data_IF_411857995774
#
_entry.id   IF_411857995774
#
_cell.length_a   1.000
_cell.length_b   1.000
_cell.length_c   1.000
_cell.angle_alpha   90.00
_cell.angle_beta   90.00
_cell.angle_gamma   90.00
#
_symmetry.space_group_name_H-M   'P 1'
#
loop_
_entity.id
_entity.type
_entity.pdbx_description
1 polymer ?
#
# COMPACT_ATOMS: atom_id res chain seq x y z
N UNK A 1 18.44 -1.03 1.49
CA UNK A 1 17.62 -0.99 0.97
C UNK A 1 17.17 -2.51 1.17
N UNK A 2 16.05 -2.57 1.25
CA UNK A 2 15.17 -4.16 1.77
C UNK A 2 14.14 -3.93 0.56
N UNK A 3 13.48 -5.29 -0.39
CA UNK A 3 13.13 -5.44 -1.18
C UNK A 3 11.99 -6.29 -0.49
N UNK A 4 10.35 -6.31 -0.46
CA UNK A 4 9.64 -7.05 -0.06
C UNK A 4 8.28 -7.21 -1.46
N UNK A 5 8.13 -8.61 -1.56
CA UNK A 5 7.02 -8.88 -2.55
C UNK A 5 5.76 -9.59 -1.52
N UNK A 6 4.81 -8.48 -1.47
CA UNK A 6 3.24 -8.71 -0.75
C UNK A 6 3.84 -9.41 0.85
N UNK A 7 4.61 -8.54 1.22
CA UNK A 7 5.07 -9.35 2.38
C UNK A 7 3.88 -9.53 3.42
N UNK A 8 2.97 -9.49 3.64
CA UNK A 8 1.00 -9.73 4.30
C UNK A 8 0.44 -11.28 3.91
N UNK A 9 1.46 -11.36 2.26
CA UNK A 9 0.44 -12.35 1.76
C UNK A 9 0.52 -13.94 2.59
N UNK A 10 -0.69 -14.40 2.71
CA UNK A 10 -0.29 -15.60 3.53
C UNK A 10 -0.25 -15.53 5.41
N UNK A 11 -0.83 -14.00 5.57
CA UNK A 11 -0.74 -13.73 7.04
C UNK A 11 -2.32 -13.83 7.11
N UNK A 12 -2.48 -14.22 8.37
CA UNK A 12 -3.73 -13.60 8.89
C UNK A 12 -4.03 -12.36 9.47
N UNK A 13 -4.70 -11.40 9.54
CA UNK A 13 -5.39 -9.94 9.83
C UNK A 13 -4.31 -9.57 10.97
N UNK A 14 -4.41 -10.46 12.16
CA UNK A 14 -3.91 -9.85 13.14
C UNK A 14 -2.11 -9.68 13.08
N UNK A 15 -2.04 -10.90 12.38
CA UNK A 15 -0.27 -11.12 12.15
C UNK A 15 0.15 -9.77 10.77
N UNK A 16 -0.98 -9.46 9.77
CA UNK A 16 -0.53 -8.70 8.83
C UNK A 16 -0.69 -7.33 9.27
N UNK A 17 -1.39 -6.32 10.33
CA UNK A 17 -0.77 -5.45 11.50
C UNK A 17 0.54 -5.62 12.16
N UNK A 18 0.52 -6.59 13.01
CA UNK A 18 2.14 -6.57 13.21
C UNK A 18 3.24 -6.23 12.79
N UNK A 19 3.09 -7.18 11.43
CA UNK A 19 4.49 -6.80 10.35
C UNK A 19 4.26 -5.63 9.73
N UNK A 20 2.89 -5.02 9.27
CA UNK A 20 3.01 -3.58 8.79
C UNK A 20 3.50 -2.35 9.82
N UNK A 21 3.38 -2.60 11.36
CA UNK A 21 3.70 -1.92 12.22
C UNK A 21 5.30 -2.05 12.15
N UNK A 22 5.49 -3.46 12.55
CA UNK A 22 6.91 -3.06 12.37
C UNK A 22 8.11 -2.82 11.04
N UNK A 23 7.27 -2.87 10.25
CA UNK A 23 8.01 -2.12 8.64
C UNK A 23 8.37 -0.63 9.08
N UNK A 24 6.78 -0.07 9.41
CA UNK A 24 7.09 1.29 9.85
C UNK A 24 7.96 2.19 10.69
N UNK A 25 7.83 1.00 11.81
CA UNK A 25 9.21 1.49 13.01
C UNK A 25 10.28 1.81 12.27
N UNK A 26 10.66 0.34 12.06
CA UNK A 26 12.07 0.30 10.91
C UNK A 26 12.60 1.35 10.18
N UNK A 27 10.92 1.99 9.44
CA UNK A 27 11.62 2.78 8.67
C UNK A 27 11.74 4.21 9.07
N UNK A 28 11.01 4.83 10.32
CA UNK A 28 11.05 5.82 11.17
C UNK A 28 12.31 6.14 11.59
N UNK A 29 13.27 4.63 11.85
CA UNK A 29 14.91 4.43 12.14
C UNK A 29 15.45 4.70 10.98
N UNK A 30 14.81 5.15 10.10
CA UNK A 30 16.11 5.20 8.97
C UNK A 30 16.34 3.89 7.96
N UNK A 31 15.97 3.07 8.11
CA UNK A 31 15.95 1.68 7.39
C UNK A 31 14.95 2.23 5.98
N UNK A 32 15.26 1.34 4.46
CA UNK A 32 14.45 2.11 3.42
C UNK A 32 13.78 0.52 3.07
N UNK A 33 12.67 0.83 3.01
CA UNK A 33 11.71 -0.52 2.27
C UNK A 33 11.42 -0.04 0.79
N UNK A 34 11.13 -0.95 0.04
CA UNK A 34 10.50 -1.15 -1.27
C UNK A 34 9.58 -2.41 -1.05
N UNK A 35 8.45 -2.14 -1.35
CA UNK A 35 7.61 -3.46 -1.49
C UNK A 35 6.50 -2.84 -2.19
N UNK A 36 5.96 -4.40 -2.94
CA UNK A 36 4.66 -4.24 -3.45
C UNK A 36 3.40 -4.77 -2.35
N UNK A 37 2.52 -4.37 -3.18
CA UNK A 37 1.15 -4.81 -2.47
C UNK A 37 -0.43 -5.01 -3.23
N UNK A 38 -1.14 -5.55 -3.20
CA UNK A 38 -2.40 -4.79 -3.70
C UNK A 38 -3.03 -4.48 -2.82
N UNK A 39 -2.99 -3.95 -1.80
CA UNK A 39 -3.85 -3.19 -0.52
C UNK A 39 -3.47 -1.99 -0.30
N UNK A 40 -4.64 -0.73 -1.34
CA UNK A 40 -4.11 0.59 -1.04
C UNK A 40 -4.06 0.68 0.72
N UNK A 41 -4.62 0.32 1.90
CA UNK A 41 -4.26 0.74 3.12
C UNK A 41 -3.14 0.10 3.76
N UNK A 42 -2.68 -0.71 3.28
CA UNK A 42 -1.06 -1.35 3.35
C UNK A 42 -0.22 -0.22 3.42
N UNK A 43 -0.44 0.21 1.64
CA UNK A 43 0.95 1.03 1.42
C UNK A 43 0.19 2.55 1.76
N UNK A 44 -0.74 3.09 2.45
CA UNK A 44 -0.86 4.17 3.04
C UNK A 44 -0.56 3.90 4.32
N UNK A 45 -0.76 3.32 5.00
CA UNK A 45 -0.38 2.91 6.92
C UNK A 45 1.37 3.08 6.70
N UNK A 46 1.97 2.18 5.87
CA UNK A 46 3.52 2.24 5.88
C UNK A 46 4.43 2.63 5.06
N UNK A 47 4.25 3.28 3.93
CA UNK A 47 4.91 4.24 2.81
C UNK A 47 4.41 5.33 2.81
N UNK A 48 5.87 6.23 2.77
CA UNK A 48 5.89 7.36 2.36
C UNK A 48 5.64 7.85 0.92
N UNK A 49 5.82 7.05 -0.19
CA UNK A 49 5.88 7.10 -1.00
C UNK A 49 5.24 6.11 -2.00
N UNK A 50 3.85 6.47 -3.12
CA UNK A 50 3.42 4.97 -3.67
C UNK A 50 3.07 5.40 -5.53
N UNK A 51 3.93 4.06 -5.70
CA UNK A 51 3.62 4.14 -7.30
C UNK A 51 2.40 3.09 -7.81
N UNK A 52 1.79 4.02 -8.99
CA UNK A 52 0.50 2.74 -9.07
C UNK A 52 0.40 2.79 -10.66
N UNK A 53 0.34 0.79 -10.44
CA UNK A 53 0.81 0.07 -11.64
C UNK A 53 -0.26 -0.24 -12.56
N UNK A 54 -0.72 0.00 -13.65
CA UNK A 54 -2.15 -1.01 -14.39
C UNK A 54 -1.41 -1.32 -15.24
N UNK A 55 -1.96 -2.98 -15.66
CA UNK A 55 -1.31 -3.06 -17.05
C UNK A 55 0.43 -2.63 -17.71
N UNK A 56 1.30 -2.68 -16.92
CA UNK A 56 2.63 -2.42 -17.33
C UNK A 56 2.71 -0.96 -17.09
N UNK A 57 1.87 0.10 -17.32
CA UNK A 57 1.72 1.18 -17.40
C UNK A 57 2.13 1.90 -15.92
N UNK A 58 2.59 3.40 -15.50
CA UNK A 58 2.58 3.70 -14.49
C UNK A 58 1.35 4.88 -14.35
N UNK A 59 0.28 4.55 -13.58
CA UNK A 59 -0.42 5.65 -13.25
C UNK A 59 -0.60 6.96 -13.09
N UNK A 60 0.18 6.87 -11.61
CA UNK A 60 0.48 7.59 -10.74
C UNK A 60 1.42 7.09 -9.74
N UNK A 61 2.38 8.56 -9.03
CA UNK A 61 3.44 8.14 -8.02
C UNK A 61 4.13 9.60 -7.52
N UNK A 62 3.74 9.34 -6.07
CA UNK A 62 3.75 10.65 -5.14
C UNK A 62 3.36 10.58 -4.06
N UNK A 63 3.29 10.75 -3.50
CA UNK A 63 3.49 11.01 -1.43
C UNK A 63 1.68 9.85 -1.54
N UNK A 64 2.13 8.90 -0.74
CA UNK A 64 1.22 7.96 -0.12
C UNK A 64 -0.08 8.47 0.35
N UNK A 65 -0.16 9.03 1.38
CA UNK A 65 -1.05 9.98 2.33
C UNK A 65 -2.21 11.01 1.36
N UNK A 66 -1.51 11.51 -0.25
CA UNK A 66 -2.57 12.19 -0.97
C UNK A 66 -2.82 11.52 -1.83
N UNK A 67 -1.80 10.24 -2.34
CA UNK A 67 -2.26 9.58 -3.64
C UNK A 67 -3.11 8.75 -3.68
N UNK A 68 -2.82 8.04 -2.35
CA UNK A 68 -4.07 6.77 -2.07
C UNK A 68 -5.62 7.34 -1.65
N UNK A 69 -6.54 7.50 -2.77
CA UNK A 69 -7.71 8.50 -2.57
C UNK A 69 -8.58 7.50 -3.08
N UNK A 70 -9.87 6.88 -2.90
CA UNK A 70 -10.76 6.59 -3.53
C UNK A 70 -10.76 6.52 -5.16
N UNK A 71 -10.50 8.15 -5.58
CA UNK A 71 -10.82 8.38 -6.99
C UNK A 71 -9.71 7.51 -7.82
N UNK A 72 -7.89 7.44 -7.18
CA UNK A 72 -7.50 6.86 -7.97
C UNK A 72 -7.32 5.21 -7.71
N UNK A 73 -7.72 5.16 -6.56
CA UNK A 73 -8.52 3.49 -6.64
C UNK A 73 -9.56 2.78 -7.32
N UNK A 74 -10.41 3.66 -7.54
CA UNK A 74 -11.65 3.68 -8.42
C UNK A 74 -10.81 3.23 -10.09
N UNK A 75 -9.80 4.20 -10.33
CA UNK A 75 -8.96 4.34 -11.91
C UNK A 75 -8.47 2.67 -11.15
N UNK A 76 -7.72 2.19 -10.61
CA UNK A 76 -6.79 1.55 -10.34
C UNK A 76 -7.59 0.02 -10.93
N UNK A 77 -8.62 -0.22 -9.55
CA UNK A 77 -9.18 -1.35 -9.61
C UNK A 77 -10.91 -1.20 -10.98
N UNK A 78 -10.88 -0.17 -11.38
CA UNK A 78 -12.24 0.09 -11.84
C UNK A 78 -13.84 -0.15 -11.11
N UNK A 79 -13.66 0.25 -10.22
CA UNK A 79 -14.73 -0.19 -9.37
C UNK A 79 -15.22 1.35 -8.58
N UNK A 80 -16.26 1.08 -7.84
CA UNK A 80 -16.77 2.68 -6.97
C UNK A 80 -15.97 1.71 -5.50
N UNK A 81 -14.91 2.02 -5.41
CA UNK A 81 -14.00 2.24 -4.00
C UNK A 81 -15.05 2.73 -2.78
N UNK A 82 -15.59 4.11 -2.95
CA UNK A 82 -16.37 4.37 -2.12
C UNK A 82 -17.25 3.92 -1.22
N UNK A 83 -18.30 2.80 -2.13
CA UNK A 83 -19.03 2.24 -1.60
C UNK A 83 -18.73 0.77 -1.24
N UNK A 84 -17.17 0.65 -1.15
CA UNK A 84 -16.64 -1.04 -0.42
C UNK A 84 -15.29 -0.08 0.52
N UNK A 85 -15.73 0.99 0.75
CA UNK A 85 -14.36 1.55 1.67
C UNK A 85 -13.75 0.83 3.02
N UNK A 86 -15.91 0.39 3.73
CA UNK A 86 -15.51 0.12 4.76
C UNK A 86 -15.46 -0.97 5.51
N UNK A 87 -15.77 -1.83 4.05
CA UNK A 87 -15.39 -3.54 3.91
C UNK A 87 -13.68 -4.32 3.26
N UNK A 88 -13.50 -3.39 3.04
CA UNK A 88 -12.37 -3.52 2.24
C UNK A 88 -10.84 -3.37 3.20
#
# INVERSE_FOLDING_TARGET
>A
MIFMDEPTNGLDFGNQIKLLEMIKALGDEGYTFVQTTHYPRHAKFVSNLTLFIKDGEILAFGRSEQLINAENIDKIYSINYERYEDRL
#
